data_IF_235076237990
#
_entry.id   IF_235076237990
#
_cell.length_a   1.000
_cell.length_b   1.000
_cell.length_c   1.000
_cell.angle_alpha   90.00
_cell.angle_beta   90.00
_cell.angle_gamma   90.00
#
_symmetry.space_group_name_H-M   'P 1'
#
loop_
_entity.id
_entity.type
_entity.pdbx_description
1 polymer ?
#
# COMPACT_ATOMS: atom_id res chain seq x y z
N UNK A 1 7.61 -33.56 1.99
CA UNK A 1 7.00 -31.69 1.06
C UNK A 1 6.18 -32.15 -0.13
N UNK A 2 4.80 -31.38 0.33
CA UNK A 2 3.83 -31.74 -0.54
C UNK A 2 4.50 -30.44 -1.74
N UNK A 3 4.31 -30.55 -2.99
CA UNK A 3 4.78 -30.30 -4.53
C UNK A 3 3.86 -29.14 -4.52
N UNK A 4 4.22 -27.89 -5.43
CA UNK A 4 3.01 -26.58 -5.48
C UNK A 4 1.77 -27.46 -6.76
N UNK A 5 1.90 -28.86 -7.09
CA UNK A 5 1.13 -29.44 -8.28
C UNK A 5 0.12 -29.76 -6.61
N UNK A 6 -0.20 -30.16 -6.13
CA UNK A 6 -0.89 -30.56 -4.71
C UNK A 6 -1.60 -29.57 -4.29
N UNK A 7 -1.24 -28.08 -4.45
CA UNK A 7 -2.31 -27.13 -4.01
C UNK A 7 -3.72 -27.30 -5.16
N UNK A 8 -4.69 -27.37 -4.44
CA UNK A 8 -5.92 -26.97 -5.23
C UNK A 8 -6.61 -25.48 -5.14
N UNK A 9 -6.23 -24.89 -6.42
CA UNK A 9 -6.27 -23.57 -6.95
C UNK A 9 -7.39 -23.06 -6.57
N UNK A 10 -8.91 -23.94 -6.79
CA UNK A 10 -10.40 -23.31 -6.62
C UNK A 10 -10.44 -23.09 -4.72
N UNK A 11 -9.91 -24.68 -4.39
CA UNK A 11 -9.77 -24.11 -2.86
C UNK A 11 -8.86 -23.20 -1.98
N UNK A 12 -8.20 -22.84 -2.36
CA UNK A 12 -7.09 -21.82 -2.14
C UNK A 12 -7.48 -20.32 -2.41
N UNK A 13 -8.18 -20.39 -3.14
CA UNK A 13 -9.48 -18.53 -3.28
C UNK A 13 -10.86 -18.44 -2.95
N UNK A 14 -10.99 -19.95 -1.98
CA UNK A 14 -12.52 -19.97 -1.82
C UNK A 14 -12.59 -19.42 -0.56
N UNK A 15 -14.00 -18.59 -0.28
CA UNK A 15 -13.86 -17.36 0.89
C UNK A 15 -13.39 -18.72 2.07
N UNK A 16 -12.60 -18.21 3.25
CA UNK A 16 -12.30 -19.20 4.52
C UNK A 16 -13.52 -19.40 5.46
N UNK A 17 -13.53 -20.69 5.76
CA UNK A 17 -14.57 -21.17 6.00
C UNK A 17 -14.02 -21.93 7.90
N UNK A 18 -14.92 -21.21 8.74
CA UNK A 18 -14.34 -21.95 10.02
C UNK A 18 -14.09 -23.13 10.15
N UNK A 19 -13.73 -24.33 10.54
CA UNK A 19 -14.43 -25.85 10.38
C UNK A 19 -14.29 -26.46 9.11
N UNK A 20 -13.88 -25.84 8.34
CA UNK A 20 -14.15 -26.77 6.96
C UNK A 20 -12.47 -27.59 6.99
N UNK A 21 -12.76 -28.80 6.46
CA UNK A 21 -12.20 -30.09 6.47
C UNK A 21 -11.01 -29.84 5.44
N UNK A 22 -9.60 -29.65 5.18
CA UNK A 22 -8.84 -29.75 4.55
C UNK A 22 -8.05 -30.61 4.65
N UNK A 23 -7.27 -31.90 3.31
CA UNK A 23 -5.71 -32.61 3.46
C UNK A 23 -4.48 -31.96 4.51
N UNK A 24 -4.69 -30.55 4.67
CA UNK A 24 -3.98 -30.12 5.28
C UNK A 24 -4.23 -29.74 6.80
N UNK A 25 -5.49 -30.05 7.31
CA UNK A 25 -6.05 -29.49 9.00
C UNK A 25 -7.07 -28.66 8.43
N UNK A 26 -7.64 -29.03 9.61
CA UNK A 26 -8.91 -28.08 9.40
C UNK A 26 -8.41 -26.26 9.78
N UNK A 27 -9.42 -25.37 8.84
CA UNK A 27 -9.27 -24.05 9.06
C UNK A 27 -10.05 -23.60 10.75
N UNK A 28 -8.91 -23.20 11.41
CA UNK A 28 -9.66 -22.47 12.19
C UNK A 28 -9.43 -20.76 12.67
N UNK A 29 -10.44 -20.15 12.95
CA UNK A 29 -10.63 -18.86 13.52
C UNK A 29 -9.83 -18.62 15.10
N UNK A 30 -8.52 -18.93 15.22
CA UNK A 30 -7.56 -18.64 16.10
C UNK A 30 -6.62 -17.51 16.18
N UNK A 31 -6.08 -17.32 17.27
CA UNK A 31 -4.93 -16.41 17.11
C UNK A 31 -3.84 -16.96 16.42
N UNK A 32 -3.61 -18.44 15.47
CA UNK A 32 -2.93 -18.12 14.45
C UNK A 32 -3.40 -17.46 13.30
N UNK A 33 -4.87 -17.80 13.08
CA UNK A 33 -5.53 -17.11 12.11
C UNK A 33 -5.84 -15.73 12.16
N UNK A 34 -6.11 -15.18 12.95
CA UNK A 34 -5.59 -13.69 13.06
C UNK A 34 -4.74 -13.39 12.81
N UNK A 35 -3.43 -13.42 13.62
CA UNK A 35 -2.42 -13.69 13.05
C UNK A 35 -1.56 -12.93 11.85
N UNK A 36 -1.87 -14.18 11.17
CA UNK A 36 -2.08 -14.37 9.58
C UNK A 36 -2.61 -13.29 9.52
N UNK A 37 -3.86 -12.92 9.27
CA UNK A 37 -4.51 -12.13 8.62
C UNK A 37 -3.93 -10.66 9.03
N UNK A 38 -3.81 -10.30 10.07
CA UNK A 38 -3.46 -8.69 10.35
C UNK A 38 -1.85 -8.91 9.78
N UNK A 39 -1.24 -9.65 9.92
CA UNK A 39 -0.08 -9.80 9.02
C UNK A 39 0.14 -9.43 7.22
N UNK A 40 -0.75 -9.98 6.67
CA UNK A 40 -1.29 -9.88 5.29
C UNK A 40 -2.01 -8.58 5.32
N UNK A 41 -2.50 -8.11 5.87
CA UNK A 41 -3.41 -6.54 5.51
C UNK A 41 -2.43 -5.86 6.57
N UNK A 42 -1.92 -5.87 7.72
CA UNK A 42 -0.56 -4.68 8.20
C UNK A 42 0.27 -5.21 8.35
N UNK A 43 1.27 -4.68 8.82
CA UNK A 43 2.83 -4.71 8.90
C UNK A 43 3.09 -5.34 10.53
N UNK A 44 2.28 -5.56 11.74
CA UNK A 44 2.19 -6.68 12.81
C UNK A 44 0.88 -6.32 13.86
N UNK A 45 1.05 -7.17 14.57
CA UNK A 45 -0.38 -6.90 15.26
C UNK A 45 0.18 -7.00 16.96
N UNK A 46 -0.15 -6.71 17.81
CA UNK A 46 -0.51 -6.76 19.46
C UNK A 46 -1.20 -7.92 19.72
N UNK A 47 -0.74 -8.30 20.85
CA UNK A 47 -1.82 -9.36 21.49
C UNK A 47 -3.40 -9.08 22.11
N UNK A 48 -3.31 -7.40 22.41
CA UNK A 48 -4.70 -6.64 22.05
C UNK A 48 -5.68 -7.36 21.23
N UNK A 49 -4.58 -6.47 19.81
CA UNK A 49 -5.50 -6.58 18.47
C UNK A 49 -5.66 -8.27 18.09
N UNK A 50 -4.85 -9.42 18.40
CA UNK A 50 -5.39 -10.55 18.15
C UNK A 50 -6.44 -11.14 18.92
N UNK A 51 -5.98 -11.00 20.38
CA UNK A 51 -7.68 -11.15 21.18
C UNK A 51 -8.70 -10.08 20.68
N UNK A 52 -8.89 -8.94 20.53
CA UNK A 52 -9.63 -8.60 19.44
C UNK A 52 -10.36 -8.93 18.53
N UNK A 53 -9.09 -9.58 17.23
CA UNK A 53 -9.69 -10.04 16.77
C UNK A 53 -10.63 -11.39 16.58
N UNK A 54 -9.85 -12.34 17.09
CA UNK A 54 -10.61 -13.49 17.53
C UNK A 54 -11.91 -13.89 18.32
N UNK A 55 -11.87 -12.66 19.35
CA UNK A 55 -13.32 -12.48 20.14
C UNK A 55 -14.95 -12.45 18.77
N UNK A 56 -14.39 -12.16 17.68
CA UNK A 56 -15.59 -11.93 16.20
C UNK A 56 -15.17 -12.78 15.77
N UNK A 57 -16.22 -12.79 14.42
CA UNK A 57 -15.76 -13.38 13.40
C UNK A 57 -14.51 -12.94 12.32
N UNK A 58 -14.30 -14.08 11.43
CA UNK A 58 -13.27 -13.56 10.44
C UNK A 58 -13.89 -12.56 9.75
N UNK A 59 -14.71 -12.42 9.32
CA UNK A 59 -15.95 -11.22 8.45
C UNK A 59 -15.85 -10.24 8.95
N UNK A 60 -16.22 -9.93 10.29
CA UNK A 60 -15.45 -8.51 11.61
C UNK A 60 -14.94 -8.44 11.13
N UNK A 61 -13.44 -9.24 11.38
CA UNK A 61 -11.98 -9.18 11.53
C UNK A 61 -11.66 -8.03 10.22
N UNK A 62 -12.51 -8.75 8.89
CA UNK A 62 -12.04 -8.19 7.77
C UNK A 62 -12.70 -6.71 7.38
N UNK A 63 -13.87 -6.59 7.64
CA UNK A 63 -14.51 -5.38 7.53
C UNK A 63 -14.11 -4.23 8.42
N UNK A 64 -13.51 -4.54 9.73
CA UNK A 64 -12.53 -3.54 10.57
C UNK A 64 -11.34 -2.98 9.32
N UNK A 65 -10.80 -3.64 8.92
CA UNK A 65 -9.74 -3.76 8.29
C UNK A 65 -9.98 -3.00 7.00
N UNK A 66 -10.59 -3.49 6.24
CA UNK A 66 -11.49 -2.59 4.92
C UNK A 66 -12.14 -0.72 5.71
N UNK A 67 -12.11 -0.50 6.51
CA UNK A 67 -13.04 0.37 7.20
C UNK A 67 -11.59 2.05 7.40
N UNK A 68 -10.83 1.87 6.45
CA UNK A 68 -10.16 3.02 6.24
C UNK A 68 -10.27 4.07 6.34
N UNK A 69 -11.37 5.13 6.32
CA UNK A 69 -11.64 6.06 6.68
C UNK A 69 -12.00 6.45 7.91
N UNK A 70 -11.71 5.01 8.55
CA UNK A 70 -12.28 5.76 10.52
C UNK A 70 -11.13 5.98 10.99
N UNK A 71 -10.30 6.98 10.66
CA UNK A 71 -8.98 7.74 11.58
C UNK A 71 -9.42 8.18 12.33
N UNK A 72 -9.32 8.28 13.44
CA UNK A 72 -9.39 9.61 15.12
C UNK A 72 -8.73 10.58 14.65
N UNK A 73 -9.82 11.74 14.30
CA UNK A 73 -8.96 13.14 14.25
C UNK A 73 -7.56 13.71 15.30
N UNK A 74 -7.53 13.21 16.24
CA UNK A 74 -6.41 13.08 17.15
C UNK A 74 -5.27 12.82 16.50
N UNK A 75 -5.33 11.60 15.72
CA UNK A 75 -4.08 10.89 14.76
C UNK A 75 -4.23 11.61 13.63
N UNK A 76 -5.12 12.06 12.98
CA UNK A 76 -5.07 13.44 11.59
C UNK A 76 -3.96 14.53 11.86
N UNK A 77 -4.90 15.14 13.61
CA UNK A 77 -3.90 16.42 13.63
C UNK A 77 -2.71 15.94 13.94
N UNK A 78 -2.18 14.95 14.31
CA UNK A 78 -0.54 14.73 14.88
C UNK A 78 -0.16 14.30 13.89
N UNK A 79 -0.67 13.77 12.59
CA UNK A 79 0.18 13.76 10.91
C UNK A 79 0.08 14.66 10.61
N UNK A 80 -0.82 15.68 10.41
CA UNK A 80 -0.36 17.25 10.04
C UNK A 80 0.20 17.54 11.19
N UNK A 81 0.84 17.85 12.15
CA UNK A 81 1.90 18.72 12.58
C UNK A 81 3.55 17.66 12.54
N UNK A 82 3.54 16.74 12.38
CA UNK A 82 4.43 16.34 12.18
C UNK A 82 4.81 16.08 10.86
N UNK A 83 4.00 15.90 9.86
CA UNK A 83 3.83 16.44 8.38
C UNK A 83 4.66 18.21 8.20
N UNK A 84 3.92 18.87 8.86
CA UNK A 84 4.48 20.51 8.75
C UNK A 84 5.47 20.65 9.64
N UNK A 85 5.85 20.19 10.50
CA UNK A 85 7.72 20.13 10.90
C UNK A 85 8.68 19.09 10.54
N UNK A 86 8.41 18.38 9.29
CA UNK A 86 9.30 17.95 8.25
C UNK A 86 8.95 18.07 7.50
N UNK A 87 8.23 19.14 6.63
CA UNK A 87 8.18 20.17 5.82
C UNK A 87 8.89 21.27 5.99
N UNK A 88 9.29 22.33 7.41
CA UNK A 88 9.75 23.02 7.75
C UNK A 88 11.16 22.83 7.50
N UNK A 89 11.65 21.92 7.75
CA UNK A 89 13.55 21.31 7.36
C UNK A 89 13.86 20.74 5.91
N UNK A 90 13.04 20.83 4.89
CA UNK A 90 13.34 20.81 4.05
C UNK A 90 14.33 19.30 3.68
N UNK A 91 13.79 18.37 4.66
CA UNK A 91 14.81 17.41 4.41
C UNK A 91 13.60 15.96 4.15
N UNK A 92 14.12 15.49 3.06
CA UNK A 92 13.40 14.19 2.24
C UNK A 92 13.60 13.46 3.14
N UNK A 93 14.72 13.20 3.81
CA UNK A 93 14.72 11.50 5.06
C UNK A 93 14.33 11.93 6.17
N UNK A 94 13.31 13.18 6.28
CA UNK A 94 12.22 12.96 7.11
C UNK A 94 11.60 12.73 6.93
N UNK A 95 10.69 12.74 5.88
CA UNK A 95 9.58 12.10 5.63
C UNK A 95 9.64 10.76 5.80
N UNK A 96 10.60 9.87 5.28
CA UNK A 96 10.25 8.54 5.75
C UNK A 96 10.83 8.03 7.38
N UNK A 97 11.09 8.83 8.11
CA UNK A 97 10.98 9.01 9.08
C UNK A 97 9.68 9.07 9.83
N UNK A 98 8.70 10.03 9.14
CA UNK A 98 7.34 10.33 9.64
C UNK A 98 6.31 9.49 9.04
N UNK A 99 6.73 8.88 7.96
CA UNK A 99 5.86 7.48 7.13
C UNK A 99 6.11 6.85 8.39
N UNK A 100 7.16 6.08 8.82
CA UNK A 100 7.69 4.92 9.39
C UNK A 100 6.74 5.61 10.97
N UNK A 101 6.80 6.25 11.44
CA UNK A 101 6.10 6.53 12.40
C UNK A 101 4.51 6.93 12.44
N UNK A 102 3.94 6.98 11.06
CA UNK A 102 2.62 6.41 10.87
C UNK A 102 2.50 5.38 10.26
N UNK A 103 3.40 4.33 9.52
CA UNK A 103 3.12 3.09 9.70
C UNK A 103 2.97 2.24 11.13
N UNK A 104 3.74 2.68 11.98
CA UNK A 104 3.87 1.98 13.52
C UNK A 104 2.40 2.22 14.02
N UNK A 105 1.79 3.74 13.88
CA UNK A 105 0.93 4.26 14.75
C UNK A 105 -0.10 4.42 14.22
N UNK A 106 -0.89 3.82 12.93
CA UNK A 106 -1.94 4.00 12.27
C UNK A 106 -3.24 3.22 12.83
N UNK A 107 -4.12 3.77 13.01
CA UNK A 107 -4.92 2.88 13.05
C UNK A 107 -5.79 1.73 12.07
N UNK A 108 -5.58 2.17 11.03
CA UNK A 108 -6.02 1.79 9.57
C UNK A 108 -4.88 1.33 8.74
N UNK A 109 -4.29 -0.44 9.38
CA UNK A 109 -2.88 -0.50 9.11
C UNK A 109 -3.25 -0.73 7.38
N UNK A 110 -4.44 -1.67 7.18
CA UNK A 110 -4.17 -2.18 5.72
C UNK A 110 -4.11 -0.59 4.75
N UNK A 111 -4.70 0.56 4.91
CA UNK A 111 -4.31 1.66 4.06
C UNK A 111 -2.73 1.82 4.07
N UNK A 112 -2.19 1.83 4.75
CA UNK A 112 -0.50 2.12 4.85
C UNK A 112 0.25 1.01 3.70
N UNK A 113 -0.28 -0.32 4.03
CA UNK A 113 0.27 -1.83 3.54
C UNK A 113 -0.24 -1.11 1.90
N UNK A 114 -1.56 -1.00 1.75
CA UNK A 114 -1.67 -0.53 0.19
C UNK A 114 -1.34 0.92 -0.47
N UNK A 115 -0.83 1.92 0.23
CA UNK A 115 0.03 2.50 0.13
C UNK A 115 1.37 2.30 -0.01
N UNK A 116 2.10 1.18 0.85
CA UNK A 116 3.29 0.75 0.79
C UNK A 116 3.35 -0.09 -0.63
N UNK A 117 2.79 -0.60 -1.02
CA UNK A 117 2.35 -1.97 -2.02
C UNK A 117 2.37 -0.48 -3.58
N UNK A 118 1.68 0.38 -3.61
CA UNK A 118 1.73 1.28 -4.54
C UNK A 118 2.93 2.51 -4.51
N UNK A 119 3.81 2.45 -3.64
CA UNK A 119 4.60 3.05 -3.21
C UNK A 119 6.12 2.44 -4.47
N UNK A 120 5.74 0.89 -3.90
CA UNK A 120 6.79 -0.18 -4.64
C UNK A 120 6.75 -0.18 -5.97
N UNK A 121 5.35 -0.25 -6.62
CA UNK A 121 4.84 -0.05 -7.79
C UNK A 121 4.88 1.22 -8.54
N UNK A 122 4.96 2.22 -8.01
CA UNK A 122 5.33 3.15 -9.10
C UNK A 122 6.63 3.86 -8.22
N UNK A 123 7.40 3.25 -8.20
CA UNK A 123 8.87 3.49 -7.39
C UNK A 123 9.05 5.04 -8.04
N UNK A 124 9.44 6.00 -7.05
CA UNK A 124 10.01 7.49 -7.79
C UNK A 124 10.98 7.30 -6.66
N UNK A 125 12.24 7.94 -7.36
CA UNK A 125 13.80 8.04 -6.26
C UNK A 125 13.79 9.57 -5.70
N UNK A 126 13.70 9.99 -4.08
CA UNK A 126 14.22 11.00 -3.81
C UNK A 126 15.22 11.31 -3.92
N UNK A 127 16.33 10.59 -4.52
CA UNK A 127 17.40 11.00 -5.13
C UNK A 127 17.86 12.09 -6.55
N UNK A 128 16.10 11.60 -6.71
CA UNK A 128 16.32 12.42 -8.03
C UNK A 128 15.45 13.36 -8.35
N UNK A 129 14.17 13.28 -7.74
CA UNK A 129 13.47 14.30 -7.44
C UNK A 129 14.10 15.29 -6.71
N UNK A 130 14.65 15.03 -5.34
CA UNK A 130 15.43 15.99 -4.83
C UNK A 130 14.05 17.55 -3.65
N UNK A 131 13.04 17.23 -3.62
CA UNK A 131 12.12 17.78 -3.42
C UNK A 131 11.38 17.32 -2.39
N UNK A 132 10.78 17.50 -0.91
CA UNK A 132 10.57 16.94 0.22
C UNK A 132 8.74 17.05 0.16
N UNK A 133 8.68 18.32 -0.51
CA UNK A 133 6.85 18.65 -1.13
C UNK A 133 6.56 17.71 -1.75
N UNK A 134 7.40 17.60 -3.08
CA UNK A 134 6.74 16.61 -4.06
C UNK A 134 6.53 15.26 -3.99
N UNK A 135 7.82 15.09 -3.15
CA UNK A 135 8.05 13.24 -2.62
C UNK A 135 6.68 13.10 -1.92
N UNK A 136 6.29 13.90 -0.86
CA UNK A 136 5.03 14.20 -0.08
C UNK A 136 3.75 13.94 -0.92
N UNK A 137 3.56 15.05 -1.63
CA UNK A 137 2.56 15.01 -2.11
C UNK A 137 2.31 13.80 -3.14
N UNK A 138 3.48 13.11 -3.89
CA UNK A 138 2.95 11.88 -4.47
C UNK A 138 2.62 10.41 -2.89
N UNK A 139 3.36 10.34 -2.24
CA UNK A 139 2.54 9.94 -0.91
C UNK A 139 1.43 9.86 -0.50
N UNK A 140 1.31 11.43 -0.58
CA UNK A 140 -0.59 11.31 0.05
C UNK A 140 -1.27 11.21 -1.37
N UNK A 141 -0.85 11.21 -2.84
CA UNK A 141 -1.55 10.74 -3.63
C UNK A 141 -2.03 9.31 -3.43
N UNK A 142 -0.82 8.18 -3.45
CA UNK A 142 -0.34 7.18 -3.53
C UNK A 142 -1.77 6.81 -2.57
N UNK A 143 -1.54 7.62 -1.38
CA UNK A 143 -2.71 6.90 0.02
C UNK A 143 -3.96 7.25 -0.60
N UNK A 144 -4.47 8.63 -0.81
CA UNK A 144 -5.60 8.81 -1.57
C UNK A 144 -6.78 7.49 -2.00
N UNK A 145 -5.39 6.88 -3.22
CA UNK A 145 -5.89 5.93 -4.37
C UNK A 145 -5.48 4.54 -3.71
N UNK A 146 -5.14 4.17 -2.65
CA UNK A 146 -4.82 2.99 -2.42
C UNK A 146 -5.59 2.01 -2.43
N UNK A 147 -6.99 2.36 -1.91
CA UNK A 147 -7.82 1.48 -2.06
C UNK A 147 -9.09 1.38 -2.80
N UNK A 148 -8.28 2.05 -4.13
CA UNK A 148 -9.61 2.81 -4.71
C UNK A 148 -9.31 2.01 -6.14
N UNK A 149 -9.45 2.90 -7.49
CA UNK A 149 -9.84 2.50 -8.84
C UNK A 149 -8.08 2.80 -9.40
N UNK A 150 -7.66 1.43 -9.87
CA UNK A 150 -6.24 1.26 -10.57
C UNK A 150 -6.18 2.33 -11.91
N UNK A 151 -7.38 2.25 -12.48
CA UNK A 151 -7.13 3.29 -14.01
C UNK A 151 -7.25 4.66 -13.15
N UNK A 152 -7.64 4.90 -12.30
CA UNK A 152 -7.78 6.38 -11.82
C UNK A 152 -6.25 6.86 -11.11
N UNK A 153 -6.26 5.85 -10.63
CA UNK A 153 -4.63 6.22 -9.92
C UNK A 153 -3.56 6.13 -10.86
N UNK A 154 -3.39 5.67 -12.03
CA UNK A 154 -2.64 5.36 -12.84
C UNK A 154 -2.98 6.84 -13.41
N UNK A 155 -4.37 7.48 -13.93
CA UNK A 155 -4.04 8.60 -14.65
C UNK A 155 -3.58 10.07 -13.62
N UNK A 156 -3.99 9.39 -12.08
CA UNK A 156 -3.42 10.64 -11.63
C UNK A 156 -1.89 10.29 -11.32
N UNK A 157 -1.01 9.26 -10.78
CA UNK A 157 0.24 9.63 -11.05
C UNK A 157 1.19 9.78 -12.30
N UNK A 158 0.27 9.81 -13.50
CA UNK A 158 0.84 10.11 -14.92
C UNK A 158 1.09 11.92 -14.76
N UNK A 159 0.10 12.29 -13.84
CA UNK A 159 0.01 13.50 -13.77
C UNK A 159 0.96 14.24 -12.43
N UNK A 160 1.88 13.56 -11.43
CA UNK A 160 2.11 13.54 -10.57
C UNK A 160 3.86 14.13 -10.83
N UNK A 161 4.01 15.49 -10.15
CA UNK A 161 4.90 15.95 -10.45
C UNK A 161 6.28 15.52 -10.21
N UNK A 162 6.61 14.37 -9.20
CA UNK A 162 7.64 13.91 -8.93
C UNK A 162 7.61 12.73 -10.00
N UNK A 163 6.80 11.93 -10.43
CA UNK A 163 6.66 10.91 -11.24
C UNK A 163 7.56 11.09 -12.24
N UNK A 164 6.66 12.95 -12.64
CA UNK A 164 7.39 13.58 -14.44
C UNK A 164 9.13 14.09 -14.14
N UNK A 165 9.22 14.94 -12.88
CA UNK A 165 10.40 14.75 -12.63
C UNK A 165 11.27 13.01 -12.83
N UNK A 166 11.08 12.09 -11.90
CA UNK A 166 11.67 11.22 -12.47
C UNK A 166 11.98 10.17 -13.11
N UNK A 167 11.35 10.46 -14.24
CA UNK A 167 11.19 9.49 -15.79
C UNK A 167 11.80 10.98 -16.74
N UNK A 168 11.99 11.80 -15.98
CA UNK A 168 12.38 12.87 -17.23
C UNK A 168 11.57 13.69 -18.38
N UNK A 169 10.41 13.58 -18.09
CA UNK A 169 8.83 13.88 -18.97
C UNK A 169 8.93 15.33 -18.83
N UNK A 170 9.56 16.21 -18.05
CA UNK A 170 9.60 17.25 -17.76
C UNK A 170 10.63 18.28 -18.49
N UNK A 171 11.47 17.10 -19.57
CA UNK A 171 12.70 17.35 -20.60
C UNK A 171 11.67 17.26 -21.97
N UNK A 172 10.60 16.74 -22.14
CA UNK A 172 9.65 16.55 -23.39
C UNK A 172 9.07 17.57 -24.20
N UNK A 173 9.73 17.49 -25.29
CA UNK A 173 9.34 18.81 -26.31
C UNK A 173 8.38 18.25 -27.59
N UNK A 174 8.14 18.91 -28.18
CA UNK A 174 7.22 18.64 -29.22
C UNK A 174 8.34 18.10 -30.93
N UNK A 175 10.03 18.64 -30.66
CA UNK A 175 10.15 18.75 -31.48
C UNK A 175 11.33 17.22 -31.13
N UNK A 176 11.43 16.91 -29.81
CA UNK A 176 12.27 15.80 -28.78
C UNK A 176 11.46 15.07 -28.14
N UNK A 177 10.26 14.53 -28.50
CA UNK A 177 9.44 13.41 -27.68
C UNK A 177 10.30 12.64 -26.69
N UNK A 178 9.94 12.90 -25.54
CA UNK A 178 10.82 12.16 -24.46
C UNK A 178 9.48 10.44 -24.33
N UNK A 179 10.17 9.02 -24.26
CA UNK A 179 9.33 8.42 -24.83
C UNK A 179 9.13 7.54 -22.93
N UNK A 180 9.91 7.59 -22.73
CA UNK A 180 10.35 7.06 -21.02
C UNK A 180 9.07 7.09 -20.58
N UNK A 181 8.58 7.87 -19.91
CA UNK A 181 7.38 7.84 -19.01
C UNK A 181 6.43 6.77 -19.77
N UNK A 182 6.22 6.40 -21.48
CA UNK A 182 5.20 6.33 -21.99
C UNK A 182 5.45 4.38 -22.35
N UNK A 183 6.77 4.70 -22.01
CA UNK A 183 7.36 3.11 -21.79
C UNK A 183 7.04 2.34 -20.52
N UNK A 184 7.59 2.64 -19.52
CA UNK A 184 7.27 2.25 -18.27
C UNK A 184 6.12 2.30 -17.88
N UNK A 185 5.48 2.97 -18.57
CA UNK A 185 3.38 2.60 -18.08
C UNK A 185 3.52 1.52 -18.74
N UNK A 186 3.40 0.89 -20.12
CA UNK A 186 3.50 -0.21 -20.85
C UNK A 186 4.35 -0.98 -20.15
N UNK A 187 5.38 -1.38 -19.84
CA UNK A 187 6.29 -2.50 -19.84
C UNK A 187 6.02 -2.87 -17.89
N UNK A 188 6.12 -1.87 -17.11
CA UNK A 188 6.35 -1.44 -15.14
C UNK A 188 5.20 -1.55 -14.65
N UNK A 189 4.55 -0.98 -15.43
CA UNK A 189 3.30 0.14 -14.51
C UNK A 189 1.89 -1.08 -14.97
N UNK A 190 1.76 -1.50 -16.25
CA UNK A 190 0.48 -2.04 -16.23
C UNK A 190 0.85 -3.18 -17.19
N UNK A 191 1.42 -3.86 -18.41
CA UNK A 191 1.32 -4.41 -19.38
C UNK A 191 2.42 -6.40 -18.92
N UNK A 192 3.32 -5.35 -18.63
CA UNK A 192 4.48 -6.48 -18.12
C UNK A 192 5.58 -6.18 -19.85
N UNK A 193 6.81 -6.02 -19.15
CA UNK A 193 7.59 -6.38 -20.87
C UNK A 193 7.36 -7.58 -21.84
N UNK A 194 7.21 -6.77 -23.26
CA UNK A 194 7.11 -7.80 -24.10
C UNK A 194 5.38 -8.31 -24.16
N UNK A 195 4.50 -7.88 -23.45
CA UNK A 195 2.76 -7.58 -23.68
C UNK A 195 2.15 -6.73 -24.23
N UNK A 196 2.45 -5.57 -25.52
CA UNK A 196 2.29 -4.57 -26.00
C UNK A 196 2.85 -4.75 -27.12
#
# INVERSE_FOLDING_TARGET
MATLSDIDVDWAWSAFQPGESHPRGSAQWDLRGAAHLLRRAGFAASLADLNAAVSGTPAEAVDRLLAVDQQPPSFQQEMADLTQATLGTGNVRGLAAQWTYRILNTPVPLLEKMTLFWHGHFATSAAKVEDARLMLAQNELLRRHAMGDFSRLLLEISRDPAMLIYLDSVSNRKAHPNENYAREIMELFCLGEGNY
#
